data_IF_009480554837
#
_entry.id   IF_009480554837
#
_cell.length_a   1.000
_cell.length_b   1.000
_cell.length_c   1.000
_cell.angle_alpha   90.00
_cell.angle_beta   90.00
_cell.angle_gamma   90.00
#
_symmetry.space_group_name_H-M   'P 1'
#
loop_
_entity.id
_entity.type
_entity.pdbx_description
1 polymer ?
#
# COMPACT_ATOMS: atom_id res chain seq x y z
N UNK A 1 20.28 17.04 7.11
CA UNK A 1 19.46 16.35 5.65
C UNK A 1 18.39 16.22 6.43
N UNK A 2 17.18 16.59 5.62
CA UNK A 2 15.57 16.42 6.18
C UNK A 2 16.13 14.57 6.36
N UNK A 3 15.19 13.59 7.59
CA UNK A 3 14.80 13.15 7.66
C UNK A 3 13.74 11.94 6.66
N UNK A 4 14.65 11.09 6.50
CA UNK A 4 13.59 10.34 5.16
C UNK A 4 12.34 9.93 6.05
N UNK A 5 11.06 10.82 5.16
CA UNK A 5 9.75 10.74 5.63
C UNK A 5 9.24 9.33 5.06
N UNK A 6 9.46 8.48 6.22
CA UNK A 6 8.33 7.09 6.12
C UNK A 6 7.25 7.03 6.68
N UNK A 7 6.18 8.63 6.93
CA UNK A 7 5.01 8.08 6.56
C UNK A 7 4.56 8.04 5.51
N UNK A 8 5.09 8.47 4.37
CA UNK A 8 4.64 8.00 3.00
C UNK A 8 5.55 6.90 2.32
N UNK A 9 5.31 5.61 3.12
CA UNK A 9 5.46 4.50 2.45
C UNK A 9 4.78 3.89 0.82
N UNK A 10 5.69 4.62 0.09
CA UNK A 10 4.86 4.64 -1.46
C UNK A 10 5.24 3.61 -1.99
N UNK A 11 4.10 3.02 -2.32
CA UNK A 11 4.34 2.29 -3.38
C UNK A 11 4.96 0.97 -3.60
N UNK A 12 5.03 -0.37 -3.36
CA UNK A 12 6.21 -1.77 -3.29
C UNK A 12 5.68 -2.92 -3.66
N UNK A 13 6.51 -3.31 -3.74
CA UNK A 13 6.60 -4.79 -4.93
C UNK A 13 6.81 -5.71 -3.96
N UNK A 14 6.01 -6.74 -3.01
CA UNK A 14 6.26 -8.27 -2.28
C UNK A 14 6.68 -9.16 -2.68
N UNK A 15 7.41 -9.94 -2.69
CA UNK A 15 7.92 -11.58 -3.24
C UNK A 15 7.73 -12.30 -2.28
N UNK A 16 6.07 -12.46 -2.09
CA UNK A 16 6.05 -13.71 -1.16
C UNK A 16 5.94 -15.28 -2.01
N UNK A 17 6.57 -16.35 -1.71
CA UNK A 17 6.52 -17.81 -2.01
C UNK A 17 4.82 -18.43 -2.05
N UNK A 18 3.66 -18.08 -1.56
CA UNK A 18 2.87 -17.55 -1.42
C UNK A 18 1.83 -17.38 -2.43
N UNK A 19 2.14 -16.59 -3.27
CA UNK A 19 0.89 -16.08 -3.66
C UNK A 19 1.85 -15.52 -5.31
N UNK A 20 2.68 -15.99 -5.26
CA UNK A 20 3.96 -16.06 -6.67
C UNK A 20 4.21 -17.60 -7.22
N UNK A 21 3.70 -18.37 -8.39
CA UNK A 21 3.81 -19.47 -9.11
C UNK A 21 4.87 -19.50 -9.71
N UNK A 22 6.42 -18.72 -9.29
CA UNK A 22 7.73 -18.77 -9.43
C UNK A 22 8.87 -18.49 -8.10
N UNK A 23 9.09 -19.36 -7.83
CA UNK A 23 10.13 -19.73 -6.70
C UNK A 23 10.65 -18.79 -6.19
N UNK A 24 11.20 -17.81 -5.21
CA UNK A 24 11.50 -16.87 -4.78
C UNK A 24 13.18 -16.88 -5.22
N UNK A 25 13.71 -16.41 -5.88
CA UNK A 25 14.91 -16.45 -6.27
C UNK A 25 15.81 -15.26 -6.36
N UNK A 26 17.05 -14.78 -5.96
CA UNK A 26 18.04 -13.81 -7.03
C UNK A 26 17.60 -13.54 -8.05
N UNK A 27 17.57 -13.93 -8.94
CA UNK A 27 17.15 -13.55 -10.52
C UNK A 27 15.92 -13.29 -10.61
N UNK A 28 14.89 -13.48 -10.17
CA UNK A 28 13.48 -12.94 -9.95
C UNK A 28 13.61 -11.67 -8.92
N UNK A 29 13.94 -11.41 -8.08
CA UNK A 29 14.39 -10.24 -7.23
C UNK A 29 15.02 -9.01 -8.49
N UNK A 30 16.02 -10.02 -9.15
CA UNK A 30 16.70 -8.49 -10.04
C UNK A 30 15.90 -8.08 -11.54
N UNK A 31 15.19 -9.08 -11.81
CA UNK A 31 13.97 -8.95 -13.13
C UNK A 31 12.97 -8.06 -12.42
N UNK A 32 12.45 -7.78 -11.34
CA UNK A 32 11.43 -7.36 -10.82
C UNK A 32 12.33 -5.65 -10.37
N UNK A 33 13.49 -5.34 -10.10
CA UNK A 33 14.04 -4.49 -10.18
C UNK A 33 14.07 -3.40 -11.60
N UNK A 34 14.62 -4.33 -12.34
CA UNK A 34 14.33 -3.60 -14.13
C UNK A 34 13.29 -3.80 -14.34
N UNK A 35 12.14 -4.35 -14.45
CA UNK A 35 11.00 -4.11 -14.56
C UNK A 35 9.92 -2.70 -14.15
N UNK A 36 10.56 -2.81 -12.70
CA UNK A 36 9.88 -1.14 -12.07
C UNK A 36 10.85 -0.18 -12.52
N UNK A 37 12.03 -0.05 -12.99
CA UNK A 37 12.92 0.63 -13.39
C UNK A 37 12.58 1.10 -15.60
N UNK A 38 11.80 -0.20 -15.77
CA UNK A 38 11.69 0.28 -17.35
C UNK A 38 9.81 0.52 -17.45
N UNK A 39 9.27 0.26 -16.58
CA UNK A 39 7.82 -0.34 -17.23
C UNK A 39 6.68 0.67 -16.38
N UNK A 40 7.94 1.96 -16.26
CA UNK A 40 6.73 3.36 -15.53
C UNK A 40 6.62 2.93 -14.03
N UNK A 41 6.63 1.68 -13.14
CA UNK A 41 6.38 1.85 -11.65
C UNK A 41 7.19 2.97 -11.08
N UNK A 42 8.70 3.03 -11.17
CA UNK A 42 9.19 3.77 -10.46
C UNK A 42 8.54 5.58 -10.70
N UNK A 43 8.03 5.47 -11.70
CA UNK A 43 7.56 7.15 -11.89
C UNK A 43 6.25 7.30 -11.63
N UNK A 44 5.66 6.32 -11.52
CA UNK A 44 4.41 6.02 -10.70
C UNK A 44 4.47 6.75 -8.88
N UNK A 45 5.91 5.96 -8.42
CA UNK A 45 6.06 6.12 -6.90
C UNK A 45 6.67 4.67 -6.81
N UNK A 46 6.54 3.08 -7.30
CA UNK A 46 6.57 2.52 -6.93
C UNK A 46 7.74 1.61 -6.93
N UNK A 47 8.65 2.44 -5.68
CA UNK A 47 9.99 2.06 -5.70
C UNK A 47 10.89 1.46 -4.96
N UNK A 48 9.97 0.79 -3.65
CA UNK A 48 10.60 -0.29 -3.02
C UNK A 48 10.34 -1.71 -3.84
N UNK A 49 11.45 -2.91 -3.38
CA UNK A 49 11.29 -3.99 -3.49
C UNK A 49 11.52 -4.94 -2.43
N UNK A 50 10.31 -5.50 -2.26
CA UNK A 50 10.36 -6.33 -0.65
C UNK A 50 10.08 -8.16 -0.96
N UNK A 51 10.90 -8.75 -0.21
CA UNK A 51 11.29 -9.92 -0.09
C UNK A 51 10.64 -10.45 1.47
N UNK A 52 9.43 -11.48 1.11
CA UNK A 52 9.01 -11.50 1.48
C UNK A 52 10.04 -13.30 2.68
N UNK A 53 8.62 -13.96 3.31
CA UNK A 53 9.08 -15.30 4.12
C UNK A 53 9.79 -16.19 3.10
N UNK A 54 10.15 -17.10 4.14
CA UNK A 54 10.66 -18.20 2.73
C UNK A 54 12.15 -18.32 1.97
N UNK A 55 12.59 -16.66 1.82
CA UNK A 55 14.24 -16.36 1.55
C UNK A 55 15.61 -17.23 2.19
N UNK A 56 15.24 -17.49 3.31
CA UNK A 56 15.88 -17.92 4.11
C UNK A 56 16.30 -19.43 4.32
N UNK A 57 17.49 -20.22 4.44
CA UNK A 57 17.71 -21.53 5.03
C UNK A 57 17.09 -21.98 5.95
N UNK A 58 17.07 -23.21 6.11
CA UNK A 58 16.94 -24.15 7.73
C UNK A 58 17.29 -24.62 8.42
N UNK A 59 19.18 -24.11 8.03
CA UNK A 59 20.33 -24.01 8.82
C UNK A 59 20.50 -22.74 8.81
N UNK A 60 21.24 -22.27 9.79
CA UNK A 60 21.98 -21.58 10.71
C UNK A 60 23.80 -21.81 9.95
N UNK A 61 24.08 -20.50 9.48
CA UNK A 61 25.52 -20.70 9.71
C UNK A 61 26.70 -20.65 10.25
N UNK A 62 28.17 -21.08 9.99
CA UNK A 62 28.80 -21.64 11.39
C UNK A 62 29.38 -20.57 12.23
N UNK A 63 28.94 -19.43 12.25
CA UNK A 63 28.92 -18.44 13.37
C UNK A 63 27.09 -18.44 14.48
N UNK A 64 26.53 -19.30 13.79
CA UNK A 64 24.75 -19.57 14.13
C UNK A 64 24.04 -17.99 13.72
N UNK A 65 24.27 -17.71 12.70
CA UNK A 65 23.67 -16.55 12.12
C UNK A 65 22.67 -17.45 11.20
N UNK A 66 21.43 -16.55 10.64
CA UNK A 66 20.79 -17.02 9.72
C UNK A 66 20.95 -16.54 8.47
N UNK A 67 20.97 -17.55 6.86
CA UNK A 67 21.14 -17.04 6.15
C UNK A 67 20.33 -17.64 4.80
N UNK A 68 20.80 -16.88 3.75
CA UNK A 68 19.75 -17.43 2.81
C UNK A 68 19.66 -19.01 1.86
N UNK A 69 18.76 -19.47 1.33
CA UNK A 69 18.28 -20.58 1.07
C UNK A 69 19.58 -20.44 -0.42
N UNK A 70 21.19 -21.32 -0.07
CA UNK A 70 22.20 -21.08 -0.80
C UNK A 70 22.09 -21.60 -2.43
N UNK A 71 20.68 -22.78 -2.58
CA UNK A 71 20.49 -22.89 -3.98
C UNK A 71 19.70 -21.92 -4.54
N UNK A 72 18.92 -20.90 -3.78
CA UNK A 72 17.85 -19.63 -4.50
C UNK A 72 18.08 -18.69 -4.88
N UNK A 73 19.37 -18.39 -3.56
CA UNK A 73 20.45 -17.06 -3.93
C UNK A 73 21.80 -17.57 -3.33
N UNK A 74 22.30 -17.78 -5.00
CA UNK A 74 23.60 -18.28 -4.95
C UNK A 74 24.38 -17.04 -4.98
N UNK A 75 25.07 -16.73 -4.08
CA UNK A 75 26.15 -15.49 -3.92
C UNK A 75 25.35 -14.82 -2.32
N UNK A 76 24.61 -15.37 -1.83
CA UNK A 76 23.64 -14.71 -0.49
C UNK A 76 22.76 -13.64 -1.00
N UNK A 77 22.06 -13.34 0.19
CA UNK A 77 21.62 -11.94 0.24
C UNK A 77 22.56 -10.41 -0.02
N UNK A 78 23.95 -10.70 0.33
CA UNK A 78 24.79 -10.06 0.40
C UNK A 78 24.78 -9.85 -1.68
N UNK A 79 24.73 -10.70 -2.58
CA UNK A 79 24.94 -10.12 -4.32
C UNK A 79 23.50 -9.59 -4.42
N UNK A 80 22.63 -9.75 -3.93
CA UNK A 80 21.40 -9.05 -4.23
C UNK A 80 21.86 -7.88 -3.72
N UNK A 81 22.03 -7.65 -2.32
CA UNK A 81 22.20 -6.63 -2.11
C UNK A 81 23.06 -5.66 -3.20
N UNK A 82 24.20 -6.85 -3.45
CA UNK A 82 25.47 -5.42 -4.58
C UNK A 82 24.83 -5.23 -5.48
N UNK A 83 23.37 -6.28 -6.24
CA UNK A 83 22.67 -5.80 -6.71
C UNK A 83 21.79 -4.19 -6.82
N UNK A 84 21.57 -4.13 -5.77
CA UNK A 84 20.26 -3.46 -5.11
C UNK A 84 21.21 -2.30 -4.29
N UNK A 85 22.23 -2.21 -4.20
CA UNK A 85 22.98 -1.81 -3.22
C UNK A 85 23.78 -2.14 -1.65
N UNK A 86 24.66 -2.85 -1.60
CA UNK A 86 25.33 -3.33 -0.68
C UNK A 86 24.99 -3.16 0.83
N UNK A 87 24.99 -4.41 1.71
CA UNK A 87 25.13 -5.78 1.67
C UNK A 87 24.05 -6.39 2.37
N UNK A 88 23.85 -7.70 2.50
CA UNK A 88 22.48 -8.32 2.93
C UNK A 88 22.51 -9.35 4.02
N UNK A 89 20.85 -9.73 4.65
CA UNK A 89 20.50 -11.16 5.70
C UNK A 89 19.48 -10.37 6.39
N UNK A 90 18.17 -12.03 7.07
CA UNK A 90 17.75 -11.43 8.08
C UNK A 90 16.19 -12.18 8.38
N UNK A 91 16.63 -13.10 8.79
CA UNK A 91 15.26 -13.84 10.01
C UNK A 91 15.43 -13.22 11.50
N UNK A 92 14.83 -13.17 12.82
CA UNK A 92 15.02 -12.53 13.81
C UNK A 92 14.66 -13.72 14.77
N UNK A 93 15.44 -14.00 15.79
CA UNK A 93 14.91 -14.55 16.97
C UNK A 93 15.20 -12.97 18.51
N UNK A 94 14.83 -13.83 19.65
CA UNK A 94 14.58 -12.81 20.38
C UNK A 94 15.80 -12.30 21.22
N UNK A 95 16.71 -13.27 20.50
CA UNK A 95 18.28 -12.97 21.75
C UNK A 95 19.14 -12.00 20.33
N UNK A 96 18.86 -12.70 19.05
CA UNK A 96 19.52 -11.52 18.11
C UNK A 96 19.11 -10.22 17.84
N UNK A 97 18.03 -9.56 18.24
CA UNK A 97 17.45 -8.36 17.86
C UNK A 97 18.04 -7.57 17.82
N UNK A 98 19.17 -7.23 18.72
CA UNK A 98 20.35 -5.96 18.50
C UNK A 98 21.37 -6.53 16.96
N UNK A 99 21.72 -7.82 17.13
CA UNK A 99 22.53 -8.50 16.04
C UNK A 99 22.13 -8.00 14.61
N UNK A 100 20.96 -7.86 14.37
CA UNK A 100 19.78 -8.32 13.74
C UNK A 100 19.08 -6.49 12.99
N UNK A 101 18.90 -6.12 13.94
CA UNK A 101 19.00 -4.53 13.70
C UNK A 101 20.29 -4.14 12.95
N UNK A 102 21.64 -3.81 13.45
CA UNK A 102 22.47 -3.64 13.25
C UNK A 102 23.34 -4.40 11.90
N UNK A 103 22.71 -5.88 12.00
CA UNK A 103 23.30 -6.53 10.23
C UNK A 103 22.10 -5.48 9.05
N UNK A 104 20.82 -5.01 9.81
CA UNK A 104 20.06 -4.55 8.80
C UNK A 104 20.58 -3.35 8.71
N UNK A 105 20.91 -2.59 9.51
CA UNK A 105 21.69 -1.19 8.88
C UNK A 105 23.30 -1.39 8.12
N UNK A 106 24.05 -2.06 8.35
CA UNK A 106 25.14 -2.46 7.75
C UNK A 106 24.74 -2.51 5.88
N UNK A 107 23.73 -3.30 6.28
CA UNK A 107 23.03 -3.43 4.75
C UNK A 107 22.74 -2.52 3.80
N UNK A 108 22.67 -1.32 4.13
CA UNK A 108 21.66 -0.55 3.57
C UNK A 108 19.90 -1.07 3.57
N UNK A 109 19.86 -1.66 4.34
CA UNK A 109 18.17 -2.13 4.64
C UNK A 109 17.67 -0.54 4.84
N UNK A 110 16.22 -0.49 4.36
CA UNK A 110 15.31 0.88 4.80
C UNK A 110 13.93 0.49 5.18
N UNK A 111 13.93 -0.60 5.66
CA UNK A 111 12.52 -1.26 5.39
C UNK A 111 12.32 -2.23 5.98
N UNK A 112 11.96 -2.81 7.64
CA UNK A 112 11.84 -3.88 8.04
C UNK A 112 10.55 -4.41 8.63
N UNK A 113 10.12 -5.54 8.11
CA UNK A 113 8.76 -5.86 8.61
C UNK A 113 9.47 -7.55 9.90
N UNK A 114 8.90 -6.99 10.99
CA UNK A 114 9.11 -8.29 11.42
C UNK A 114 7.54 -9.15 12.11
N UNK A 115 6.89 -10.28 11.73
CA UNK A 115 5.59 -10.64 12.05
C UNK A 115 5.06 -10.93 13.77
N UNK A 116 6.21 -10.88 14.68
CA UNK A 116 6.21 -10.28 15.69
C UNK A 116 6.89 -9.25 16.42
N UNK A 117 5.98 -8.35 16.52
CA UNK A 117 6.86 -7.31 16.76
C UNK A 117 7.13 -7.50 18.15
N UNK A 118 8.41 -6.82 18.59
CA UNK A 118 8.89 -6.37 19.62
C UNK A 118 9.55 -4.97 20.24
N UNK A 119 9.39 -4.23 20.96
CA UNK A 119 9.17 -2.94 21.16
C UNK A 119 10.73 -2.71 20.79
N UNK A 120 11.49 -3.81 21.61
CA UNK A 120 13.01 -4.27 21.26
C UNK A 120 13.48 -4.01 19.87
N UNK A 121 12.84 -4.31 18.94
CA UNK A 121 13.46 -3.57 17.31
C UNK A 121 13.45 -2.70 17.28
N UNK A 122 12.87 -1.97 16.84
CA UNK A 122 12.52 -0.53 17.33
C UNK A 122 13.37 0.30 17.90
N UNK A 123 14.00 -0.04 19.39
CA UNK A 123 15.02 0.67 19.85
C UNK A 123 16.42 0.38 19.06
N UNK A 124 16.49 -1.05 18.70
CA UNK A 124 17.45 -1.47 18.12
C UNK A 124 17.83 -1.19 16.72
N UNK A 125 16.59 -0.93 15.71
CA UNK A 125 16.96 -0.31 14.58
C UNK A 125 17.38 1.01 14.87
N UNK A 126 16.96 1.96 15.85
CA UNK A 126 17.36 3.55 16.28
C UNK A 126 18.91 3.36 16.53
N UNK A 127 18.69 2.52 17.51
CA UNK A 127 20.37 2.50 17.84
C UNK A 127 21.84 2.48 16.93
N UNK A 128 21.22 1.98 15.66
CA UNK A 128 21.99 1.17 14.66
C UNK A 128 22.43 2.78 13.90
N UNK A 129 21.75 4.06 14.05
CA UNK A 129 21.97 5.28 13.82
C UNK A 129 21.59 5.18 11.69
N UNK A 130 21.23 4.51 11.52
CA UNK A 130 20.15 4.35 10.18
C UNK A 130 18.89 4.41 10.27
N UNK A 131 18.49 5.11 9.20
CA UNK A 131 16.77 5.64 8.77
C UNK A 131 16.17 4.17 8.58
N UNK A 132 15.93 3.47 9.10
CA UNK A 132 15.18 2.24 8.42
C UNK A 132 13.69 2.16 8.82
N UNK A 133 12.92 2.09 8.07
CA UNK A 133 11.38 2.17 8.26
C UNK A 133 11.13 0.50 8.81
N UNK A 134 10.11 0.53 9.52
CA UNK A 134 9.48 -0.52 10.75
C UNK A 134 7.89 -1.33 10.47
N UNK A 135 7.99 -2.24 9.91
CA UNK A 135 6.37 -2.50 9.51
C UNK A 135 6.36 -3.75 10.96
N UNK A 136 4.92 -3.37 11.58
CA UNK A 136 4.91 -4.38 13.03
C UNK A 136 3.74 -5.09 12.48
N UNK A 137 3.52 -6.67 12.81
CA UNK A 137 2.29 -7.18 11.98
C UNK A 137 2.26 -7.50 13.61
N UNK A 138 2.55 -7.30 15.20
CA UNK A 138 2.04 -7.80 16.44
C UNK A 138 0.46 -7.36 16.76
N UNK A 139 0.04 -6.20 16.34
CA UNK A 139 -1.26 -6.12 16.32
C UNK A 139 -2.33 -7.14 16.01
N UNK A 140 -2.08 -7.38 14.63
CA UNK A 140 -2.93 -9.08 13.82
C UNK A 140 -2.46 -10.50 15.04
N UNK A 141 -1.39 -10.24 15.26
CA UNK A 141 -1.36 -11.32 16.18
C UNK A 141 -1.94 -11.57 17.80
N UNK A 142 -2.31 -10.01 17.81
CA UNK A 142 -3.41 -9.44 19.27
C UNK A 142 -4.86 -9.80 19.33
N UNK A 143 -5.42 -9.97 17.86
CA UNK A 143 -6.69 -9.75 17.72
C UNK A 143 -6.92 -8.23 17.01
N UNK A 144 -6.26 -7.35 16.74
CA UNK A 144 -5.99 -6.08 15.79
C UNK A 144 -6.84 -5.05 17.11
N UNK A 145 -7.07 -5.63 18.05
CA UNK A 145 -7.61 -3.85 18.84
C UNK A 145 -7.74 -4.02 20.67
N UNK A 146 -7.82 -2.56 21.06
CA UNK A 146 -7.76 -2.89 22.47
C UNK A 146 -8.72 -3.69 23.40
N UNK A 147 -7.76 -4.16 24.86
CA UNK A 147 -6.95 -3.67 25.37
C UNK A 147 -5.52 -4.19 24.33
N UNK A 148 -5.88 -5.86 23.95
CA UNK A 148 -4.94 -6.19 24.01
C UNK A 148 -3.69 -5.98 22.69
N UNK A 149 -4.14 -4.53 21.94
CA UNK A 149 -3.00 -3.74 21.28
C UNK A 149 -3.21 -2.33 21.90
N UNK A 150 -2.19 -1.75 21.59
CA UNK A 150 -1.90 -0.19 22.23
C UNK A 150 -1.72 0.91 20.73
N UNK A 151 -2.05 1.66 20.00
CA UNK A 151 -2.41 1.95 18.91
C UNK A 151 -1.22 3.27 19.52
N UNK A 152 -1.03 3.74 20.63
CA UNK A 152 -0.45 4.68 21.11
C UNK A 152 1.05 4.32 20.60
N UNK A 153 1.34 3.16 21.45
CA UNK A 153 2.62 2.47 21.57
C UNK A 153 3.42 2.44 19.98
N UNK A 154 2.14 1.90 19.18
CA UNK A 154 2.59 1.62 18.04
C UNK A 154 2.71 3.10 17.00
N UNK A 155 2.19 4.11 17.24
CA UNK A 155 2.50 4.89 16.78
C UNK A 155 3.83 5.51 17.00
N UNK A 156 4.59 5.41 18.56
CA UNK A 156 5.83 5.83 18.79
C UNK A 156 7.17 4.78 18.26
N UNK A 157 6.55 3.50 18.08
CA UNK A 157 7.46 2.39 17.80
C UNK A 157 7.65 1.92 16.68
N UNK A 158 6.26 1.57 15.26
CA UNK A 158 6.19 1.57 14.27
C UNK A 158 5.86 2.38 13.41
N UNK A 159 6.48 2.52 12.01
CA UNK A 159 5.98 3.38 10.17
C UNK A 159 4.93 2.59 10.16
N UNK A 160 4.60 1.53 10.01
CA UNK A 160 3.42 0.84 9.68
C UNK A 160 2.97 -0.41 10.24
N UNK A 161 1.86 -0.88 10.51
CA UNK A 161 1.41 -2.43 11.19
C UNK A 161 0.24 -3.26 10.48
N UNK A 162 0.02 -4.15 10.68
CA UNK A 162 -0.33 -5.51 9.88
C UNK A 162 -1.44 -5.28 11.15
N UNK A 163 -2.89 -5.09 11.08
CA UNK A 163 -4.20 -4.91 11.71
C UNK A 163 -4.71 -6.33 11.79
N UNK A 164 -4.55 -6.68 11.03
CA UNK A 164 -6.10 -8.05 11.16
C UNK A 164 -5.61 -9.45 9.72
N UNK A 165 -6.12 -9.77 9.46
CA UNK A 165 -6.04 -11.37 8.40
C UNK A 165 -5.14 -10.70 7.01
N UNK A 166 -4.33 -11.80 7.00
CA UNK A 166 -3.50 -11.56 5.36
C UNK A 166 -4.56 -11.47 4.33
N UNK A 167 -4.28 -10.71 3.47
CA UNK A 167 -4.70 -10.62 2.11
C UNK A 167 -4.65 -12.09 1.33
N UNK A 168 -5.71 -12.76 1.12
CA UNK A 168 -6.32 -14.11 -0.08
C UNK A 168 -6.46 -13.59 -1.28
N UNK A 169 -6.27 -14.38 -2.26
CA UNK A 169 -6.28 -13.71 -3.18
C UNK A 169 -7.91 -14.03 -3.83
N UNK A 170 -8.80 -13.65 -3.47
CA UNK A 170 -10.14 -13.42 -3.42
C UNK A 170 -10.75 -11.98 -2.84
N UNK A 171 -11.98 -12.12 -3.28
CA UNK A 171 -12.80 -10.66 -3.65
C UNK A 171 -13.48 -11.06 -2.12
N UNK A 172 -13.63 -11.87 -1.47
CA UNK A 172 -13.93 -12.03 0.24
C UNK A 172 -13.06 -11.53 1.11
N UNK A 173 -12.08 -12.20 0.44
CA UNK A 173 -11.14 -11.18 1.42
C UNK A 173 -10.87 -9.70 1.47
N UNK A 174 -10.69 -9.50 0.69
CA UNK A 174 -10.92 -7.62 -0.18
C UNK A 174 -11.85 -7.21 0.77
N UNK A 175 -13.16 -7.69 0.73
CA UNK A 175 -14.02 -7.41 1.36
C UNK A 175 -14.53 -7.40 3.24
N UNK A 176 -13.86 -8.25 3.54
CA UNK A 176 -13.64 -8.85 5.02
C UNK A 176 -12.80 -8.25 5.37
N UNK A 177 -11.44 -7.53 5.40
CA UNK A 177 -10.78 -6.20 5.65
C UNK A 177 -11.22 -5.27 5.59
N UNK A 178 -11.60 -4.77 4.04
CA UNK A 178 -12.77 -3.92 3.94
C UNK A 178 -13.38 -3.53 5.41
N UNK A 179 -14.58 -4.44 5.55
CA UNK A 179 -15.38 -4.37 6.62
C UNK A 179 -14.55 -3.95 7.80
N UNK A 180 -14.05 -5.01 8.06
CA UNK A 180 -13.12 -4.93 9.78
C UNK A 180 -12.29 -3.64 9.80
N UNK A 181 -11.63 -2.75 8.52
CA UNK A 181 -11.33 -1.85 8.95
C UNK A 181 -12.55 -0.21 8.53
N UNK A 182 -13.11 -0.48 8.08
CA UNK A 182 -14.54 0.40 8.24
C UNK A 182 -15.55 0.37 9.40
N UNK A 183 -15.19 -0.88 9.98
CA UNK A 183 -16.13 -1.17 11.39
C UNK A 183 -15.14 -0.75 12.44
N UNK A 184 -13.99 -0.24 12.78
CA UNK A 184 -13.01 -0.22 13.74
C UNK A 184 -12.33 1.19 13.27
N UNK A 185 -12.80 1.93 13.03
CA UNK A 185 -12.29 3.71 12.92
C UNK A 185 -11.95 4.12 14.04
N UNK A 186 -12.66 3.97 15.02
CA UNK A 186 -12.53 4.78 16.35
C UNK A 186 -11.42 4.94 16.81
N UNK A 187 -10.72 3.48 16.64
CA UNK A 187 -9.25 3.86 17.08
C UNK A 187 -8.21 4.45 16.55
N UNK A 188 -8.80 4.95 15.67
CA UNK A 188 -7.57 6.54 14.64
C UNK A 188 -6.21 6.37 14.67
N UNK A 189 -6.08 6.01 13.12
CA UNK A 189 -4.32 6.38 12.78
C UNK A 189 -4.07 4.80 12.02
N UNK A 190 -4.81 3.88 11.78
CA UNK A 190 -4.36 2.97 11.29
C UNK A 190 -3.97 2.75 9.89
N UNK A 191 -2.22 2.61 10.17
CA UNK A 191 -1.74 2.40 8.92
C UNK A 191 -1.15 1.36 8.60
N UNK A 192 -2.77 0.86 7.52
CA UNK A 192 -2.66 -0.83 7.37
C UNK A 192 -1.64 -1.41 6.81
N UNK A 193 -0.91 -2.09 6.58
CA UNK A 193 -0.14 -3.22 6.34
C UNK A 193 -0.94 -4.29 5.02
N UNK A 194 -1.47 -3.84 3.90
CA UNK A 194 -2.18 -4.78 2.98
C UNK A 194 -1.32 -5.14 1.81
N UNK A 195 -1.67 -6.01 1.29
CA UNK A 195 -1.39 -6.44 -0.10
C UNK A 195 -2.24 -5.74 -1.15
N UNK A 196 -2.02 -5.30 -2.36
CA UNK A 196 -2.61 -5.40 -3.48
C UNK A 196 -2.62 -6.94 -4.27
N UNK A 197 -3.66 -7.31 -4.47
CA UNK A 197 -3.27 -8.64 -5.21
C UNK A 197 -4.14 -8.20 -6.73
N UNK A 198 -4.35 -7.45 -7.36
CA UNK A 198 -4.33 -6.34 -8.61
C UNK A 198 -3.62 -6.99 -9.29
N UNK A 199 -4.27 -7.86 -10.75
CA UNK A 199 -3.50 -8.55 -11.94
C UNK A 199 -3.17 -10.24 -11.23
N UNK A 200 -3.38 -10.76 -10.13
CA UNK A 200 -3.34 -12.12 -10.13
C UNK A 200 -4.73 -12.63 -10.81
N UNK A 201 -5.57 -13.81 -10.21
CA UNK A 201 -6.87 -14.58 -10.73
C UNK A 201 -8.04 -14.77 -9.63
N UNK A 202 -8.04 -14.23 -8.28
CA UNK A 202 -8.89 -14.20 -7.77
C UNK A 202 -9.97 -12.90 -8.14
N UNK A 203 -9.34 -12.10 -8.36
CA UNK A 203 -9.94 -10.55 -8.75
C UNK A 203 -10.36 -10.40 -10.08
N UNK A 204 -11.69 -10.04 -10.93
CA UNK A 204 -12.39 -9.65 -11.87
C UNK A 204 -11.70 -7.76 -12.17
N UNK A 205 -12.16 -7.31 -13.04
CA UNK A 205 -11.31 -6.20 -13.11
C UNK A 205 -12.11 -4.63 -12.65
N UNK A 206 -13.20 -4.71 -12.48
CA UNK A 206 -14.67 -4.43 -11.35
C UNK A 206 -14.02 -4.49 -9.77
N UNK A 207 -13.76 -5.54 -9.38
CA UNK A 207 -12.91 -6.20 -8.25
C UNK A 207 -11.39 -5.22 -8.24
N UNK A 208 -10.76 -5.50 -8.66
CA UNK A 208 -9.52 -5.04 -8.72
C UNK A 208 -9.24 -3.18 -8.75
N UNK A 209 -10.68 -2.40 -9.85
CA UNK A 209 -11.27 -1.60 -9.38
C UNK A 209 -11.51 -0.64 -7.87
N UNK A 210 -12.14 -1.32 -7.54
CA UNK A 210 -12.66 -1.62 -6.35
C UNK A 210 -11.52 -1.67 -5.36
N UNK A 211 -10.95 -2.83 -5.22
CA UNK A 211 -9.14 -2.74 -4.27
C UNK A 211 -8.37 -1.31 -4.51
N UNK A 212 -7.98 -0.79 -5.71
CA UNK A 212 -7.12 0.00 -5.67
C UNK A 212 -8.40 1.07 -4.90
N UNK A 213 -9.43 1.48 -5.40
CA UNK A 213 -10.33 2.65 -4.63
C UNK A 213 -10.25 2.52 -2.94
N UNK A 214 -10.20 1.36 -2.67
CA UNK A 214 -10.82 0.89 -1.08
C UNK A 214 -9.15 1.13 -0.36
N UNK A 215 -8.20 0.72 -0.85
CA UNK A 215 -6.92 0.61 -0.62
C UNK A 215 -6.67 2.65 -0.47
N UNK A 216 -7.02 3.34 -1.55
CA UNK A 216 -6.63 4.63 -1.68
C UNK A 216 -6.98 5.18 -0.70
N UNK A 217 -8.56 5.23 -0.55
CA UNK A 217 -9.20 5.93 0.62
C UNK A 217 -9.02 5.66 2.00
N UNK A 218 -8.91 4.26 1.90
CA UNK A 218 -8.33 3.49 3.43
C UNK A 218 -6.32 4.23 3.34
N UNK A 219 -6.04 5.24 2.95
CA UNK A 219 -4.85 5.63 2.96
C UNK A 219 -3.87 4.69 3.26
N UNK A 220 -3.61 3.00 2.83
CA UNK A 220 -2.84 2.02 3.09
C UNK A 220 -2.24 2.34 2.10
N UNK A 221 -0.68 1.99 2.04
CA UNK A 221 0.52 1.50 1.59
C UNK A 221 -0.14 0.47 0.35
N UNK A 222 0.24 0.85 -0.86
CA UNK A 222 -0.04 0.35 -2.52
C UNK A 222 0.96 -0.85 -2.43
N UNK A 223 0.76 -1.58 -1.93
CA UNK A 223 2.45 -2.89 -1.73
C UNK A 223 1.54 -3.83 -2.72
N UNK A 224 1.97 -3.77 -4.11
CA UNK A 224 1.59 -4.86 -5.30
C UNK A 224 2.39 -6.52 -4.69
N UNK A 225 1.39 -7.44 -4.73
CA UNK A 225 1.57 -9.14 -4.58
C UNK A 225 1.20 -9.87 -5.75
N UNK A 226 1.71 -9.26 -6.84
CA UNK A 226 1.87 -9.49 -7.96
C UNK A 226 2.65 -10.50 -9.24
N UNK A 227 2.60 -10.90 -10.15
CA UNK A 227 3.70 -11.05 -10.94
C UNK A 227 3.38 -9.76 -12.03
N UNK A 228 4.46 -8.82 -12.15
CA UNK A 228 4.44 -7.63 -13.02
C UNK A 228 4.80 -8.06 -14.62
N UNK A 229 5.57 -9.30 -14.78
CA UNK A 229 5.26 -9.87 -16.22
C UNK A 229 4.58 -10.43 -17.04
N UNK A 230 3.28 -10.19 -16.15
CA UNK A 230 2.16 -11.41 -16.62
C UNK A 230 1.19 -10.37 -16.43
N UNK A 231 1.06 -8.91 -16.12
CA UNK A 231 0.06 -8.23 -15.80
C UNK A 231 -0.91 -8.03 -16.79
N UNK A 232 -2.54 -8.17 -17.06
CA UNK A 232 -2.97 -7.61 -18.42
C UNK A 232 -2.69 -6.05 -18.65
N UNK A 233 -3.41 -5.44 -19.61
CA UNK A 233 -3.16 -4.07 -19.75
C UNK A 233 -4.36 -3.18 -18.91
N UNK A 234 -5.09 -3.87 -18.54
CA UNK A 234 -5.96 -3.57 -17.42
C UNK A 234 -5.33 -3.30 -15.92
N UNK A 235 -5.14 -4.17 -15.40
CA UNK A 235 -4.59 -4.51 -13.80
C UNK A 235 -3.09 -3.40 -13.90
N UNK A 236 -2.77 -3.53 -15.13
CA UNK A 236 -1.50 -2.58 -15.13
C UNK A 236 -1.49 -0.79 -15.13
N UNK A 237 -3.09 -0.86 -15.94
CA UNK A 237 -3.49 0.71 -16.05
C UNK A 237 -4.63 1.12 -14.72
N UNK A 238 -5.17 -0.03 -13.94
CA UNK A 238 -5.53 0.22 -12.54
C UNK A 238 -4.37 0.82 -11.44
N UNK A 239 -3.70 -0.19 -11.49
CA UNK A 239 -2.34 0.04 -10.40
C UNK A 239 -1.48 1.87 -10.98
N UNK A 240 -1.33 1.75 -12.31
CA UNK A 240 -0.68 3.21 -12.92
C UNK A 240 -1.22 4.30 -12.59
N UNK A 241 -2.95 4.24 -12.13
CA UNK A 241 -3.66 5.48 -11.97
C UNK A 241 -2.90 6.15 -11.25
N UNK A 242 -2.57 7.42 -11.59
CA UNK A 242 -2.35 8.76 -11.79
C UNK A 242 -3.46 8.93 -10.40
N UNK A 243 -4.57 9.96 -10.69
CA UNK A 243 -5.51 10.07 -9.54
C UNK A 243 -5.44 9.53 -8.81
N UNK A 244 -5.55 8.07 -8.76
CA UNK A 244 -5.94 7.32 -7.48
C UNK A 244 -4.89 6.86 -6.97
N UNK A 245 -4.06 6.94 -7.08
CA UNK A 245 -2.42 7.42 -6.12
C UNK A 245 -1.96 8.22 -6.02
N UNK A 246 -2.13 9.71 -6.39
CA UNK A 246 -2.26 10.85 -5.97
C UNK A 246 -3.24 11.14 -4.90
N UNK A 247 -4.72 10.69 -5.15
CA UNK A 247 -5.49 10.49 -3.69
C UNK A 247 -4.72 9.57 -2.60
N UNK A 248 -4.12 8.69 -2.99
CA UNK A 248 -3.82 7.72 -1.70
C UNK A 248 -2.53 8.08 -1.43
N UNK A 249 -1.72 8.81 -1.71
CA UNK A 249 -0.34 9.78 -1.25
C UNK A 249 -1.15 11.16 -1.07
N UNK A 250 -2.15 11.76 -0.22
CA UNK A 250 -1.86 13.03 0.25
C UNK A 250 -1.91 12.72 1.30
N UNK A 251 -1.20 14.37 1.23
CA UNK A 251 -0.55 14.76 2.82
C UNK A 251 -1.38 14.86 4.39
N UNK A 252 -2.35 14.63 4.14
CA UNK A 252 -3.28 14.24 5.26
C UNK A 252 -3.47 13.04 5.68
N UNK A 253 -2.79 11.87 5.31
CA UNK A 253 -2.42 10.98 5.47
C UNK A 253 -3.50 9.87 6.65
N UNK A 254 -4.79 10.60 6.74
CA UNK A 254 -5.26 9.89 7.51
C UNK A 254 -6.59 8.63 6.72
N UNK A 255 -7.13 7.81 7.64
CA UNK A 255 -8.27 6.68 6.59
C UNK A 255 -9.42 7.70 6.81
N UNK A 256 -9.97 7.74 5.42
CA UNK A 256 -11.00 7.98 5.20
C UNK A 256 -12.39 7.59 5.66
N UNK A 257 -13.63 7.87 5.76
CA UNK A 257 -14.59 6.89 6.66
C UNK A 257 -16.17 6.48 5.95
N UNK A 258 -16.87 5.43 6.08
CA UNK A 258 -17.72 5.45 5.41
C UNK A 258 -18.99 6.17 5.71
N UNK A 259 -19.31 6.92 4.89
CA UNK A 259 -20.60 7.64 5.06
C UNK A 259 -22.23 7.03 5.46
N UNK A 260 -22.07 6.14 4.77
CA UNK A 260 -23.93 4.75 4.54
C UNK A 260 -23.55 3.72 4.18
N UNK A 261 -23.99 2.65 4.20
CA UNK A 261 -23.82 1.33 4.31
C UNK A 261 -25.01 0.96 3.46
N UNK A 262 -25.28 -0.46 3.24
CA UNK A 262 -26.23 -0.88 2.39
C UNK A 262 -25.55 -1.68 1.18
N UNK A 263 -26.59 -1.44 0.00
CA UNK A 263 -26.33 -2.37 -1.42
C UNK A 263 -25.42 -1.66 -2.27
N UNK A 264 -25.40 -0.10 -1.85
CA UNK A 264 -24.34 0.77 -2.23
C UNK A 264 -23.93 1.47 -1.00
N UNK A 265 -22.37 1.10 -0.69
CA UNK A 265 -21.41 1.48 0.51
C UNK A 265 -20.81 2.74 -0.33
N UNK A 266 -20.76 4.21 0.64
CA UNK A 266 -20.05 5.29 0.46
C UNK A 266 -19.57 6.10 1.23
N UNK A 267 -18.01 5.72 1.00
CA UNK A 267 -16.85 6.66 1.76
C UNK A 267 -16.79 7.57 0.93
N UNK A 268 -16.26 8.09 2.13
CA UNK A 268 -15.48 9.69 2.18
C UNK A 268 -14.47 10.03 2.78
N UNK A 269 -13.39 11.04 2.10
CA UNK A 269 -12.08 10.97 2.65
C UNK A 269 -11.72 12.64 2.45
N UNK A 270 -11.79 13.46 3.31
CA UNK A 270 -10.97 14.68 3.31
C UNK A 270 -9.51 14.79 2.76
N UNK A 271 -9.24 15.47 1.66
CA UNK A 271 -8.08 15.59 1.17
C UNK A 271 -7.02 16.86 1.41
N UNK A 272 -6.28 17.12 1.16
CA UNK A 272 -5.52 18.35 1.19
C UNK A 272 -6.19 19.40 0.13
N UNK A 273 -5.83 20.85 0.44
CA UNK A 273 -6.74 22.28 -0.67
C UNK A 273 -7.91 21.74 -0.54
N UNK A 274 -9.00 21.54 0.56
CA UNK A 274 -9.97 21.51 0.50
C UNK A 274 -10.98 20.56 -0.49
N UNK A 275 -9.58 19.83 -0.61
CA UNK A 275 -10.91 18.46 -1.77
C UNK A 275 -10.91 17.09 -0.80
N UNK A 276 -11.43 16.40 -1.64
CA UNK A 276 -12.44 15.22 -1.13
C UNK A 276 -12.42 13.92 -2.23
N UNK A 277 -12.26 12.67 -1.79
CA UNK A 277 -12.18 11.27 -2.51
C UNK A 277 -13.52 11.38 -1.72
N UNK A 278 -13.97 10.48 -3.01
CA UNK A 278 -15.75 9.82 -2.66
C UNK A 278 -15.46 8.65 -3.16
N UNK A 279 -15.73 7.30 -2.59
CA UNK A 279 -16.09 6.44 -3.26
C UNK A 279 -17.13 5.28 -2.94
N UNK A 280 -17.89 5.17 -4.32
CA UNK A 280 -19.20 4.31 -4.25
C UNK A 280 -18.99 2.99 -4.95
N UNK A 281 -19.28 2.32 -3.68
CA UNK A 281 -18.93 0.46 -3.69
C UNK A 281 -20.33 0.10 -3.94
N UNK A 282 -20.72 -1.11 -4.92
CA UNK A 282 -21.51 -2.17 -5.26
C UNK A 282 -21.44 -2.95 -4.46
N UNK A 283 -22.17 -3.46 -3.43
CA UNK A 283 -21.94 -4.62 -2.65
C UNK A 283 -23.02 -5.61 -3.22
N UNK A 284 -23.65 -5.11 -4.46
CA UNK A 284 -24.20 -6.30 -5.51
C UNK A 284 -23.16 -7.39 -6.19
N UNK A 285 -23.96 -8.34 -6.24
CA UNK A 285 -23.38 -8.97 -7.27
C UNK A 285 -23.68 -9.49 -8.44
N UNK A 286 -25.14 -9.17 -8.57
CA UNK A 286 -25.68 -9.68 -10.09
C UNK A 286 -26.23 -8.82 -10.82
N UNK A 287 -26.30 -7.12 -10.08
CA UNK A 287 -26.84 -6.21 -10.95
C UNK A 287 -26.01 -4.90 -10.82
N UNK A 288 -26.31 -4.06 -12.00
CA UNK A 288 -25.74 -2.51 -12.12
C UNK A 288 -26.59 -2.22 -10.85
N UNK A 289 -25.96 -1.70 -9.94
CA UNK A 289 -26.92 -0.38 -9.15
C UNK A 289 -27.22 1.13 -9.62
N UNK A 290 -27.81 1.81 -9.90
CA UNK A 290 -28.23 3.31 -10.10
C UNK A 290 -28.13 3.91 -8.79
N UNK A 291 -27.63 4.75 -8.53
CA UNK A 291 -27.58 5.57 -7.13
C UNK A 291 -27.96 6.72 -8.00
N UNK A 292 -29.08 7.63 -7.14
CA UNK A 292 -29.26 8.53 -7.29
C UNK A 292 -28.87 9.87 -5.99
N UNK A 293 -27.96 10.61 -6.40
CA UNK A 293 -27.99 11.38 -5.41
C UNK A 293 -27.33 13.30 -6.06
N UNK A 294 -27.01 13.89 -5.12
CA UNK A 294 -26.23 15.45 -5.90
C UNK A 294 -25.22 15.65 -4.63
N UNK A 295 -24.46 16.36 -4.90
CA UNK A 295 -23.20 16.72 -3.65
C UNK A 295 -23.51 18.25 -3.19
N UNK A 296 -25.07 18.43 -2.85
CA UNK A 296 -25.23 19.35 -1.31
C UNK A 296 -25.70 18.40 -0.83
N UNK A 297 -25.60 16.67 -0.52
CA UNK A 297 -25.55 15.85 0.05
C UNK A 297 -24.75 15.74 0.90
N UNK A 298 -23.54 16.22 -0.08
CA UNK A 298 -22.21 15.85 0.37
C UNK A 298 -21.27 17.70 1.20
N UNK A 299 -22.13 18.61 0.96
CA UNK A 299 -21.83 20.40 1.14
C UNK A 299 -20.47 20.50 0.01
N UNK A 300 -20.40 20.28 -0.82
CA UNK A 300 -19.49 20.60 -1.99
C UNK A 300 -20.38 21.60 -3.22
N UNK A 301 -19.77 22.75 -3.31
CA UNK A 301 -19.84 23.48 -4.68
C UNK A 301 -18.93 23.38 -5.51
N UNK A 302 -18.76 21.95 -6.04
CA UNK A 302 -17.14 21.56 -6.83
C UNK A 302 -17.52 20.74 -8.13
N UNK A 303 -16.08 20.87 -8.78
CA UNK A 303 -16.08 20.20 -9.56
C UNK A 303 -15.75 18.60 -9.06
N UNK A 304 -16.27 17.84 -10.14
CA UNK A 304 -15.67 16.64 -9.57
C UNK A 304 -14.61 15.79 -11.44
N UNK A 305 -13.88 15.16 -10.83
CA UNK A 305 -13.02 14.11 -11.66
C UNK A 305 -12.77 12.84 -11.69
N UNK A 306 -13.83 12.17 -12.43
CA UNK A 306 -14.00 10.47 -12.22
C UNK A 306 -12.86 9.60 -12.55
N UNK A 307 -11.99 9.33 -11.37
CA UNK A 307 -10.98 8.95 -11.36
C UNK A 307 -10.59 7.33 -12.44
N UNK A 308 -11.10 6.54 -12.26
CA UNK A 308 -10.96 5.41 -13.61
C UNK A 308 -11.38 5.55 -14.63
N UNK A 309 -12.55 6.55 -15.25
CA UNK A 309 -12.65 6.66 -16.79
C UNK A 309 -12.04 7.99 -16.89
N UNK A 310 -11.37 8.54 -16.07
CA UNK A 310 -10.61 9.90 -16.21
C UNK A 310 -11.29 11.13 -16.89
N UNK A 311 -12.38 11.38 -16.30
CA UNK A 311 -13.10 12.25 -17.08
C UNK A 311 -13.53 13.32 -15.93
N UNK A 312 -13.54 14.73 -16.11
CA UNK A 312 -13.95 15.55 -15.87
C UNK A 312 -15.49 15.28 -15.53
N UNK A 313 -16.22 15.79 -14.88
CA UNK A 313 -17.70 16.13 -14.31
C UNK A 313 -18.04 17.60 -14.43
N UNK A 314 -18.14 18.43 -15.42
CA UNK A 314 -18.29 19.64 -15.25
C UNK A 314 -20.15 20.43 -14.94
N UNK A 315 -20.45 21.07 -14.66
CA UNK A 315 -22.07 21.60 -14.74
C UNK A 315 -22.43 21.09 -12.67
N UNK A 316 -21.51 20.09 -12.06
CA UNK A 316 -22.37 20.17 -10.47
C UNK A 316 -22.29 21.17 -10.18
N UNK A 317 -23.90 21.68 -9.52
CA UNK A 317 -24.39 22.50 -8.64
C UNK A 317 -24.19 21.66 -7.25
N UNK A 318 -24.32 22.44 -6.06
CA UNK A 318 -24.94 21.30 -5.16
C UNK A 318 -26.23 20.60 -4.98
N UNK A 319 -27.18 21.16 -5.73
CA UNK A 319 -28.33 20.83 -6.27
C UNK A 319 -28.12 19.71 -7.23
N UNK A 320 -27.61 19.22 -7.87
CA UNK A 320 -27.73 18.92 -9.14
C UNK A 320 -27.80 17.54 -9.15
N UNK A 321 -29.01 16.73 -9.17
CA UNK A 321 -28.98 15.22 -8.99
C UNK A 321 -28.39 14.82 -10.31
N UNK A 322 -27.32 13.61 -9.99
CA UNK A 322 -27.07 12.59 -11.01
C UNK A 322 -27.51 11.30 -10.67
N UNK A 323 -27.25 10.44 -11.61
CA UNK A 323 -27.03 8.89 -12.11
C UNK A 323 -25.71 8.37 -11.67
N UNK A 324 -25.07 7.35 -10.62
CA UNK A 324 -24.14 6.57 -10.57
C UNK A 324 -24.52 5.09 -11.28
N UNK A 325 -24.19 4.71 -12.14
CA UNK A 325 -23.99 3.64 -12.06
C UNK A 325 -22.72 3.10 -12.08
N UNK A 326 -23.00 1.69 -11.58
CA UNK A 326 -22.05 0.76 -10.41
C UNK A 326 -22.20 -0.23 -10.54
N UNK A 327 -21.48 -0.92 -11.25
CA UNK A 327 -21.32 -2.47 -11.70
C UNK A 327 -21.30 -3.60 -10.62
N UNK A 328 -21.66 -4.17 -10.31
CA UNK A 328 -22.02 -5.41 -9.59
C UNK A 328 -20.34 -5.51 -8.86
N UNK A 329 -20.21 -5.70 -7.67
CA UNK A 329 -18.80 -5.62 -7.04
C UNK A 329 -17.73 -4.73 -7.57
N UNK A 330 -18.15 -3.57 -8.14
CA UNK A 330 -17.36 -2.53 -9.03
C UNK A 330 -17.65 -1.05 -7.82
N UNK A 331 -17.06 0.11 -8.34
CA UNK A 331 -16.91 1.06 -7.65
C UNK A 331 -16.72 2.48 -8.61
N UNK A 332 -17.07 3.32 -8.08
CA UNK A 332 -16.97 4.63 -8.79
C UNK A 332 -16.40 5.88 -7.95
N UNK A 333 -14.94 6.09 -8.30
CA UNK A 333 -14.32 6.76 -7.25
C UNK A 333 -14.18 8.32 -8.17
N UNK A 334 -14.44 9.09 -7.34
CA UNK A 334 -14.23 10.80 -7.51
C UNK A 334 -13.55 11.62 -6.48
N UNK A 335 -12.71 12.16 -7.64
CA UNK A 335 -11.93 13.14 -6.65
C UNK A 335 -12.48 14.59 -6.99
N UNK A 336 -13.19 15.59 -5.89
CA UNK A 336 -14.09 16.56 -6.46
C UNK A 336 -12.97 17.20 -5.27
N UNK A 337 -13.48 18.76 -5.79
CA UNK A 337 -12.37 19.63 -5.50
C UNK A 337 -13.00 21.39 -5.50
N UNK A 338 -12.54 22.32 -5.39
CA UNK A 338 -13.68 23.46 -5.21
C UNK A 338 -13.61 24.11 -6.48
N UNK A 339 -13.95 24.91 -7.18
CA UNK A 339 -14.40 25.00 -8.57
C UNK A 339 -13.00 26.01 -8.79
N UNK A 340 -12.48 26.33 -7.96
CA UNK A 340 -11.32 27.99 -7.43
C UNK A 340 -10.44 27.65 -8.48
N UNK A 341 -9.87 26.50 -8.47
CA UNK A 341 -8.93 25.81 -8.96
C UNK A 341 -9.21 24.94 -10.30
N UNK A 342 -9.97 25.80 -10.89
CA UNK A 342 -10.66 25.26 -12.55
C UNK A 342 -9.84 26.31 -13.41
N UNK A 343 -9.28 27.32 -12.86
CA UNK A 343 -9.00 28.68 -13.83
C UNK A 343 -7.88 28.39 -14.17
N UNK A 344 -6.88 27.74 -13.33
CA UNK A 344 -5.43 27.62 -13.22
C UNK A 344 -4.85 26.21 -13.87
N UNK A 345 -5.34 25.58 -14.25
CA UNK A 345 -4.95 23.85 -14.78
C UNK A 345 -5.72 22.95 -15.87
N UNK A 346 -5.48 23.75 -16.70
CA UNK A 346 -6.38 23.43 -17.93
C UNK A 346 -5.22 21.59 -18.70
N UNK A 347 -4.43 21.64 -17.91
CA UNK A 347 -3.64 20.26 -18.02
C UNK A 347 -2.61 19.58 -16.92
N UNK A 348 -3.55 18.77 -16.22
CA UNK A 348 -2.81 17.85 -15.05
C UNK A 348 -3.63 18.31 -14.02
N UNK A 349 -4.39 17.98 -13.00
CA UNK A 349 -4.91 18.38 -11.86
C UNK A 349 -4.40 17.67 -10.85
N UNK A 350 -3.09 16.80 -11.61
CA UNK A 350 -2.40 16.12 -10.27
C UNK A 350 -1.34 16.20 -10.57
N UNK A 351 -0.38 17.16 -11.73
CA UNK A 351 0.85 17.53 -11.24
C UNK A 351 1.33 17.98 -10.46
N UNK A 352 0.86 18.98 -9.18
CA UNK A 352 1.36 19.40 -7.86
C UNK A 352 1.30 18.42 -6.94
N UNK A 353 0.55 17.07 -6.56
CA UNK A 353 1.00 15.73 -6.23
C UNK A 353 1.79 15.00 -6.16
N UNK A 354 2.22 14.62 -7.43
CA UNK A 354 3.75 14.29 -7.90
C UNK A 354 5.16 15.04 -7.53
N UNK A 355 4.98 15.40 -6.30
CA UNK A 355 6.24 15.99 -5.32
C UNK A 355 7.07 15.14 -4.68
N UNK A 356 7.18 14.01 -5.34
CA UNK A 356 8.51 13.20 -4.55
C UNK A 356 9.62 13.55 -5.55
N UNK A 357 9.92 14.55 -5.18
CA UNK A 357 11.19 15.00 -5.51
C UNK A 357 12.38 14.33 -4.31
N UNK A 358 12.55 12.64 -4.64
CA UNK A 358 13.52 11.93 -3.96
C UNK A 358 14.16 11.52 -4.86
N UNK A 359 15.68 11.69 -4.45
CA UNK A 359 17.03 11.56 -5.05
C UNK A 359 17.39 10.33 -6.22
N UNK A 360 18.08 10.40 -7.20
CA UNK A 360 17.89 10.22 -8.30
C UNK A 360 18.53 8.11 -8.30
N UNK A 361 19.05 7.97 -6.58
CA UNK A 361 18.89 6.51 -6.65
C UNK A 361 18.14 5.58 -6.33
N UNK A 362 17.75 4.29 -6.95
CA UNK A 362 17.27 3.19 -6.95
C UNK A 362 17.88 2.49 -5.61
N UNK A 363 16.63 2.86 -4.62
CA UNK A 363 17.11 1.80 -3.11
C UNK A 363 16.20 0.80 -3.30
N UNK A 364 16.89 -0.04 -2.14
CA UNK A 364 15.82 -0.54 -1.60
C UNK A 364 16.36 -2.37 -1.84
N UNK A 365 15.94 -3.34 -0.43
CA UNK A 365 15.83 -4.48 0.09
C UNK A 365 14.98 -4.06 1.34
N UNK A 366 13.91 -4.54 0.98
CA UNK A 366 13.08 -5.37 2.44
C UNK A 366 13.02 -6.83 3.02
N UNK A 367 13.30 -7.06 4.08
CA UNK A 367 13.04 -8.77 4.32
C UNK A 367 12.45 -9.15 5.56
N UNK A 368 11.45 -9.67 5.19
CA UNK A 368 10.67 -10.68 5.87
C UNK A 368 10.59 -11.83 6.73
N UNK A 369 10.40 -12.20 7.37
CA UNK A 369 10.47 -13.30 8.20
C UNK A 369 8.88 -13.58 8.56
#
# INVERSE_FOLDING_TARGET
>A
MPEPDYRHVCCNLVLSCRNLPVHLSLRFVLLLKKLCLQDGWKEMGYDHVMIDDCWSSLLLDKDGRLQPDPQRFPGGIAKLARYLHDRGYLGTTLDKIETDAQTSASWGVNFRKLDGCYPLMSKALNATGCPIGYSCSWPAYRGGLPPSVNYTLLGEICNLWRNYDDTQDSWDSVQDITDWFFDNQGYCSLKPALDLIIGNVGLSVDQSRSQMALWAIMAAPLIMSNNPRTLSSEARAIMQNRAAIAINQDPMGVQGRRLRGGHVEVYWWPLSQSASALVSLSRCQDMVYHCHTSLAKLNYTAGAYDVFPGKTLSGLSATTEFTVSINPSGVVMWYVYPKMHYEHQQDDVFKPLFCCHYNMSFKWILIWI
#
